data_IF_579321767347
#
_entry.id   IF_579321767347
#
_cell.length_a   1.000
_cell.length_b   1.000
_cell.length_c   1.000
_cell.angle_alpha   90.00
_cell.angle_beta   90.00
_cell.angle_gamma   90.00
#
_symmetry.space_group_name_H-M   'P 1'
#
loop_
_entity.id
_entity.type
_entity.pdbx_description
1 polymer ?
#
# COMPACT_ATOMS: atom_id res chain seq x y z
N UNK A 1 3.03 -12.56 -8.48
CA UNK A 1 3.22 -10.68 -8.04
C UNK A 1 2.95 -10.48 -6.57
N UNK A 2 1.10 -10.91 -6.39
CA UNK A 2 0.58 -10.67 -4.79
C UNK A 2 1.78 -11.19 -3.40
N UNK A 3 1.99 -12.46 -3.72
CA UNK A 3 2.92 -12.85 -2.66
C UNK A 3 3.75 -12.32 -2.19
N UNK A 4 4.59 -12.04 -3.28
CA UNK A 4 5.66 -11.33 -3.45
C UNK A 4 5.84 -9.44 -2.64
N UNK A 5 4.65 -9.34 -3.06
CA UNK A 5 4.05 -7.45 -2.58
C UNK A 5 3.81 -8.13 -0.90
N UNK A 6 2.94 -9.18 -0.58
CA UNK A 6 2.68 -9.30 0.53
C UNK A 6 3.80 -9.72 1.72
N UNK A 7 4.91 -10.11 1.00
CA UNK A 7 5.84 -10.93 1.62
C UNK A 7 7.30 -9.37 2.22
N UNK A 8 6.59 -8.17 0.76
CA UNK A 8 7.50 -7.32 0.69
C UNK A 8 6.77 -6.31 2.31
N UNK A 9 5.62 -6.28 2.04
CA UNK A 9 4.94 -5.75 3.51
C UNK A 9 4.72 -6.17 4.69
N UNK A 10 4.99 -7.52 4.82
CA UNK A 10 5.05 -8.43 6.06
C UNK A 10 7.03 -8.00 6.41
N UNK A 11 7.78 -7.77 5.87
CA UNK A 11 8.93 -7.62 6.07
C UNK A 11 9.01 -5.92 6.89
N UNK A 12 8.35 -5.25 5.83
CA UNK A 12 8.14 -3.95 6.97
C UNK A 12 6.97 -3.86 8.23
N UNK A 13 6.10 -4.52 8.05
CA UNK A 13 5.42 -4.55 9.43
C UNK A 13 5.57 -5.36 10.11
N UNK A 14 6.99 -5.98 10.04
CA UNK A 14 7.85 -6.75 10.91
C UNK A 14 8.85 -5.81 11.82
N UNK A 15 8.91 -5.01 11.18
CA UNK A 15 10.14 -3.50 11.82
C UNK A 15 9.23 -2.98 13.37
N UNK A 16 10.52 -3.10 13.92
CA UNK A 16 9.95 -2.54 15.40
C UNK A 16 9.54 -0.51 14.90
N UNK A 17 8.61 -0.22 15.50
CA UNK A 17 8.16 0.91 15.31
C UNK A 17 9.17 2.37 15.88
N UNK A 18 9.12 3.24 15.90
CA UNK A 18 10.52 4.34 16.47
C UNK A 18 9.12 4.05 17.92
N UNK A 19 9.89 4.45 19.00
CA UNK A 19 9.31 4.45 20.55
C UNK A 19 10.38 5.08 21.41
N UNK A 20 11.65 6.08 20.88
CA UNK A 20 12.15 7.15 21.33
C UNK A 20 11.72 8.28 21.95
N UNK A 21 12.34 9.08 23.02
CA UNK A 21 11.80 9.86 23.41
C UNK A 21 12.10 11.26 21.74
N UNK A 22 12.61 11.07 20.93
CA UNK A 22 12.68 11.91 20.12
C UNK A 22 11.70 11.55 19.31
N UNK A 23 11.09 10.81 18.97
CA UNK A 23 10.03 10.36 17.98
C UNK A 23 8.61 10.98 18.61
N UNK A 24 8.94 11.11 20.08
CA UNK A 24 7.68 10.97 20.83
C UNK A 24 7.64 12.95 20.70
N UNK A 25 8.75 13.55 21.16
CA UNK A 25 8.88 14.77 21.10
C UNK A 25 8.71 15.55 19.31
N UNK A 26 9.40 15.12 18.48
CA UNK A 26 10.26 15.79 17.05
C UNK A 26 8.89 14.74 15.91
N UNK A 27 8.00 13.70 16.45
CA UNK A 27 7.37 12.96 15.40
C UNK A 27 8.42 11.82 15.25
N UNK A 28 8.20 10.67 14.06
CA UNK A 28 8.44 9.45 14.01
C UNK A 28 8.90 9.75 12.62
N UNK A 29 10.20 9.59 12.58
CA UNK A 29 10.72 9.28 10.97
C UNK A 29 11.04 7.99 9.90
N UNK A 30 10.67 7.08 10.59
CA UNK A 30 10.20 5.69 9.84
C UNK A 30 8.92 5.34 9.02
N UNK A 31 8.53 6.34 8.54
CA UNK A 31 7.54 6.26 7.23
C UNK A 31 7.93 6.47 6.19
N UNK A 32 7.47 5.58 4.85
CA UNK A 32 7.51 5.77 3.69
C UNK A 32 6.43 5.91 3.14
N UNK A 33 6.59 6.70 1.28
CA UNK A 33 5.40 6.86 0.85
C UNK A 33 5.27 6.14 -0.27
N UNK A 34 4.07 5.53 -0.40
CA UNK A 34 3.99 4.54 -1.99
C UNK A 34 3.21 5.37 -2.23
N UNK A 35 3.51 5.87 -3.82
CA UNK A 35 2.66 6.52 -4.75
C UNK A 35 2.19 6.01 -5.74
N UNK A 36 1.48 6.20 -6.39
CA UNK A 36 0.95 6.23 -7.74
C UNK A 36 0.50 7.56 -8.31
N UNK A 37 1.19 7.84 -9.10
CA UNK A 37 0.68 9.07 -10.17
C UNK A 37 1.04 8.91 -11.53
N UNK A 38 -0.05 9.20 -12.11
CA UNK A 38 -0.61 9.78 -13.59
C UNK A 38 -0.03 11.32 -13.48
N UNK A 39 0.69 11.42 -14.89
CA UNK A 39 1.11 12.47 -15.27
C UNK A 39 1.48 12.37 -16.80
N UNK A 40 0.59 13.36 -17.66
CA UNK A 40 1.28 13.76 -19.27
C UNK A 40 0.53 12.17 -19.88
N UNK A 41 -0.17 11.64 -18.82
CA UNK A 41 -0.85 10.24 -18.90
C UNK A 41 -0.34 9.01 -19.38
N UNK A 42 0.84 8.94 -18.39
CA UNK A 42 1.73 8.34 -17.69
C UNK A 42 1.56 7.80 -16.65
N UNK A 43 1.37 6.70 -16.26
CA UNK A 43 0.97 5.86 -14.90
C UNK A 43 2.82 5.98 -13.94
N UNK A 44 2.89 5.91 -13.03
CA UNK A 44 4.04 5.29 -12.37
C UNK A 44 4.18 5.30 -11.13
N UNK A 45 4.85 4.43 -10.67
CA UNK A 45 4.70 3.70 -9.51
C UNK A 45 6.38 4.27 -8.43
N UNK A 46 6.28 4.75 -7.15
CA UNK A 46 6.75 6.00 -6.59
C UNK A 46 7.09 5.33 -5.28
N UNK A 47 8.56 4.98 -4.76
CA UNK A 47 8.52 4.85 -3.18
C UNK A 47 9.74 5.96 -2.85
N UNK A 48 9.11 6.54 -1.70
CA UNK A 48 9.75 7.88 -1.10
C UNK A 48 10.39 7.26 0.49
N UNK A 49 11.54 7.21 0.46
CA UNK A 49 11.84 6.81 1.90
C UNK A 49 12.98 7.46 2.71
N UNK A 50 13.41 7.42 3.54
CA UNK A 50 14.04 7.79 4.77
C UNK A 50 15.28 7.20 4.25
N UNK A 51 16.48 8.33 3.72
CA UNK A 51 18.23 7.80 3.69
C UNK A 51 18.22 6.40 4.14
N UNK A 52 18.36 6.77 5.47
CA UNK A 52 18.82 6.03 6.18
C UNK A 52 18.52 4.39 5.87
N UNK A 53 16.88 4.40 5.26
CA UNK A 53 16.09 2.85 5.11
C UNK A 53 16.51 2.50 3.42
N UNK A 54 16.80 3.66 2.71
CA UNK A 54 17.31 3.73 0.95
C UNK A 54 17.34 1.96 0.91
N UNK A 55 18.52 1.86 1.16
CA UNK A 55 19.43 0.41 0.93
C UNK A 55 18.49 -1.10 1.43
N UNK A 56 17.93 -0.83 1.96
CA UNK A 56 17.10 -1.69 3.02
C UNK A 56 15.81 -1.61 2.19
N UNK A 57 15.45 -0.98 1.31
CA UNK A 57 13.88 -0.72 0.44
C UNK A 57 14.65 -1.35 -0.47
N UNK A 58 15.22 -1.10 -1.03
CA UNK A 58 15.86 -1.17 -2.73
C UNK A 58 15.91 -2.88 -2.60
N UNK A 59 16.88 -3.65 -1.44
CA UNK A 59 16.96 -4.59 -1.52
C UNK A 59 15.85 -5.57 -0.75
N UNK A 60 14.82 -4.98 -0.34
CA UNK A 60 13.41 -5.25 -0.01
C UNK A 60 12.61 -5.77 -1.56
N UNK A 61 12.44 -4.45 -2.13
CA UNK A 61 11.59 -4.65 -3.63
C UNK A 61 12.48 -5.47 -4.55
N UNK A 62 13.82 -5.61 -4.74
CA UNK A 62 14.78 -6.31 -5.06
C UNK A 62 14.40 -7.54 -5.36
N UNK A 63 14.07 -8.27 -4.09
CA UNK A 63 13.78 -9.33 -3.30
C UNK A 63 12.26 -9.96 -3.82
N UNK A 64 11.37 -8.91 -3.74
CA UNK A 64 10.12 -9.08 -4.13
C UNK A 64 9.70 -9.59 -5.85
N UNK A 65 10.68 -8.30 -6.33
CA UNK A 65 9.61 -8.24 -7.35
C UNK A 65 11.67 -8.00 -8.28
N UNK A 66 12.31 -9.46 -9.11
CA UNK A 66 13.44 -9.09 -9.33
C UNK A 66 13.45 -8.62 -10.67
N UNK A 67 12.14 -8.23 -11.93
CA UNK A 67 11.82 -7.51 -12.92
C UNK A 67 11.82 -6.04 -12.60
N UNK A 68 12.01 -5.69 -11.25
CA UNK A 68 11.26 -4.54 -11.30
C UNK A 68 12.70 -3.35 -11.34
N UNK A 69 13.00 -2.58 -12.01
CA UNK A 69 14.04 -1.19 -12.10
C UNK A 69 13.48 -0.45 -11.04
N UNK A 70 14.72 0.12 -10.27
CA UNK A 70 14.72 0.96 -8.76
C UNK A 70 15.42 1.93 -9.34
N UNK A 71 15.00 3.35 -9.85
CA UNK A 71 16.02 4.00 -10.10
C UNK A 71 15.86 5.84 -9.24
N UNK A 72 16.71 6.29 -8.75
CA UNK A 72 16.90 7.28 -8.00
C UNK A 72 16.09 8.77 -9.31
N UNK A 73 14.99 9.09 -8.66
CA UNK A 73 14.14 10.19 -9.69
C UNK A 73 14.52 11.65 -9.00
N UNK A 74 13.95 12.22 -9.40
CA UNK A 74 13.92 14.00 -9.16
C UNK A 74 12.28 13.93 -8.58
N UNK A 75 11.48 14.53 -7.48
CA UNK A 75 10.25 14.33 -6.84
C UNK A 75 9.58 14.86 -8.48
N UNK A 76 8.02 14.36 -8.39
CA UNK A 76 7.14 14.49 -9.37
C UNK A 76 6.60 16.03 -9.25
N UNK A 77 5.97 16.41 -9.98
CA UNK A 77 4.86 17.76 -9.87
C UNK A 77 3.68 17.78 -10.74
N UNK A 78 2.11 17.32 -9.88
CA UNK A 78 0.99 17.16 -10.67
C UNK A 78 0.39 18.32 -10.83
N UNK A 79 1.11 19.25 -9.87
CA UNK A 79 0.14 20.59 -10.39
C UNK A 79 0.46 21.03 -11.60
N UNK A 80 -0.51 21.70 -12.49
CA UNK A 80 -0.59 23.07 -13.22
C UNK A 80 -0.42 24.74 -12.75
N UNK A 81 0.21 25.85 -13.09
CA UNK A 81 0.07 26.63 -12.59
C UNK A 81 -1.19 27.36 -12.96
N UNK A 82 -1.79 27.02 -13.92
CA UNK A 82 -3.59 27.14 -14.11
C UNK A 82 -4.45 26.27 -13.42
N UNK A 83 -4.15 25.08 -13.07
CA UNK A 83 -4.63 24.05 -12.73
C UNK A 83 -5.73 24.15 -10.81
N UNK A 84 -7.04 23.65 -11.35
CA UNK A 84 -7.55 23.62 -10.24
C UNK A 84 -6.99 22.28 -9.46
N UNK A 85 -6.50 22.32 -8.07
CA UNK A 85 -6.12 21.11 -7.60
C UNK A 85 -7.47 20.90 -6.09
N UNK A 86 -7.69 19.59 -6.20
CA UNK A 86 -8.79 18.96 -5.64
C UNK A 86 -7.76 17.79 -4.58
N UNK A 87 -8.45 17.67 -3.55
CA UNK A 87 -8.25 16.31 -3.11
C UNK A 87 -8.87 15.84 -1.62
N UNK A 88 -8.70 14.53 -1.06
CA UNK A 88 -9.17 14.32 -0.28
C UNK A 88 -8.29 12.94 1.11
N UNK A 89 -8.73 13.06 2.00
CA UNK A 89 -7.71 11.91 2.61
C UNK A 89 -8.88 10.30 2.77
N UNK A 90 -8.52 9.41 2.26
CA UNK A 90 -9.28 8.16 2.65
C UNK A 90 -8.83 7.57 3.97
N UNK A 91 -10.56 7.05 4.52
CA UNK A 91 -10.14 6.45 5.81
C UNK A 91 -10.88 5.05 5.98
N UNK A 92 -10.62 4.45 6.68
CA UNK A 92 -11.84 3.12 7.07
C UNK A 92 -12.79 3.75 7.93
N UNK A 93 -14.49 3.34 7.98
CA UNK A 93 -15.32 3.48 7.87
C UNK A 93 -15.69 2.52 8.95
N UNK A 94 -15.00 2.06 9.74
CA UNK A 94 -15.45 1.50 10.91
C UNK A 94 -13.84 1.13 11.74
N UNK A 95 -13.80 0.48 12.54
CA UNK A 95 -12.27 0.37 13.40
C UNK A 95 -11.42 -0.56 12.46
N UNK A 96 -10.27 -0.14 12.80
CA UNK A 96 -9.16 -1.22 11.46
C UNK A 96 -8.85 -2.48 11.84
N UNK A 97 -9.32 -2.82 12.55
CA UNK A 97 -9.47 -4.36 13.45
C UNK A 97 -10.50 -4.77 12.16
N UNK A 98 -11.39 -4.52 11.94
CA UNK A 98 -12.21 -5.52 10.57
C UNK A 98 -11.81 -5.02 9.41
N UNK A 99 -11.64 -6.41 8.45
CA UNK A 99 -10.80 -6.79 7.10
C UNK A 99 -11.56 -5.49 6.39
N UNK A 100 -10.84 -5.16 5.33
CA UNK A 100 -11.34 -5.28 3.92
C UNK A 100 -11.26 -6.70 2.79
N UNK A 101 -12.06 -6.37 1.96
CA UNK A 101 -11.49 -6.95 0.85
C UNK A 101 -10.17 -7.36 0.15
N UNK A 102 -10.03 -8.44 0.02
CA UNK A 102 -8.65 -8.41 -0.24
C UNK A 102 -8.13 -9.17 -1.74
N UNK A 103 -7.45 -9.30 -2.73
CA UNK A 103 -6.98 -9.78 -3.99
C UNK A 103 -6.93 -11.50 -3.74
N UNK A 104 -7.22 -11.79 -2.81
CA UNK A 104 -7.36 -12.98 -2.37
C UNK A 104 -8.77 -13.86 -2.39
N UNK A 105 -10.00 -12.92 -2.34
CA UNK A 105 -11.44 -13.14 -2.88
C UNK A 105 -11.84 -11.99 -3.59
N UNK A 106 -11.14 -11.82 -4.73
CA UNK A 106 -11.43 -11.21 -5.72
C UNK A 106 -11.07 -11.87 -7.07
N UNK A 107 -11.76 -12.10 -7.88
CA UNK A 107 -11.76 -12.53 -9.29
C UNK A 107 -10.59 -11.92 -10.43
N UNK A 108 -10.58 -10.65 -10.53
CA UNK A 108 -9.48 -9.35 -11.22
C UNK A 108 -8.68 -9.08 -10.28
N UNK A 109 -7.60 -8.84 -10.39
CA UNK A 109 -6.38 -7.44 -10.28
C UNK A 109 -7.35 -6.30 -9.81
N UNK A 110 -7.44 -6.02 -7.72
CA UNK A 110 -7.71 -4.69 -7.78
C UNK A 110 -6.96 -3.87 -7.63
N UNK A 111 -5.99 -3.15 -8.10
CA UNK A 111 -5.07 -2.24 -8.69
C UNK A 111 -5.76 -2.12 -9.78
N UNK A 112 -6.20 -2.50 -10.94
CA UNK A 112 -6.53 -2.28 -12.07
C UNK A 112 -8.01 -1.10 -12.08
N UNK A 113 -8.68 -1.32 -10.79
CA UNK A 113 -9.36 0.01 -10.71
C UNK A 113 -9.11 1.15 -10.31
N UNK A 114 -7.93 1.11 -9.41
CA UNK A 114 -6.85 2.50 -9.12
C UNK A 114 -6.60 2.71 -10.36
N UNK A 115 -5.86 1.90 -10.86
CA UNK A 115 -4.72 2.49 -12.04
C UNK A 115 -5.77 3.14 -13.63
N UNK A 116 -7.12 2.30 -13.55
CA UNK A 116 -7.85 2.79 -14.61
C UNK A 116 -9.13 4.41 -14.41
N UNK A 117 -8.75 4.32 -12.99
CA UNK A 117 -9.57 5.79 -12.56
C UNK A 117 -8.57 7.30 -12.69
N UNK A 118 -7.55 6.59 -13.44
CA UNK A 118 -6.53 7.92 -13.50
C UNK A 118 -6.08 7.59 -15.24
N UNK A 119 -6.13 6.43 -15.90
CA UNK A 119 -6.21 5.89 -17.41
C UNK A 119 -6.41 7.30 -18.28
N UNK A 120 -7.37 8.00 -18.63
CA UNK A 120 -8.33 8.79 -19.20
C UNK A 120 -7.94 10.17 -18.74
N UNK A 121 -6.87 10.58 -17.83
CA UNK A 121 -6.76 11.82 -17.52
C UNK A 121 -5.65 12.38 -18.50
N UNK A 122 -6.58 14.10 -19.14
CA UNK A 122 -5.79 14.86 -20.28
C UNK A 122 -4.08 14.97 -19.82
N UNK A 123 -3.44 15.37 -20.96
CA UNK A 123 -1.75 14.91 -20.95
C UNK A 123 -1.75 16.10 -20.13
N UNK A 124 -2.52 17.46 -20.05
CA UNK A 124 -2.61 19.09 -19.53
C UNK A 124 -2.96 18.67 -17.65
N UNK A 125 -3.55 17.56 -17.43
CA UNK A 125 -4.00 17.33 -15.86
C UNK A 125 -3.31 15.87 -15.67
N UNK A 126 -3.16 15.87 -13.78
CA UNK A 126 -2.36 15.26 -12.90
C UNK A 126 -3.08 14.42 -11.80
N UNK A 127 -2.88 13.32 -11.31
CA UNK A 127 -3.43 12.92 -10.28
C UNK A 127 -2.13 11.60 -9.39
N UNK A 128 -2.63 11.66 -8.55
CA UNK A 128 -1.86 10.75 -7.55
C UNK A 128 -3.01 9.79 -6.35
N UNK A 129 -2.34 9.01 -6.25
CA UNK A 129 -2.68 8.52 -4.93
C UNK A 129 -1.11 8.06 -3.78
N UNK A 130 -1.23 8.48 -2.85
CA UNK A 130 -0.32 8.49 -1.80
C UNK A 130 -0.76 7.52 -0.77
N UNK A 131 -0.21 7.07 -0.06
CA UNK A 131 -0.46 6.04 0.90
C UNK A 131 1.00 6.12 1.71
N UNK A 132 1.00 6.81 2.27
CA UNK A 132 2.30 7.26 4.02
C UNK A 132 2.07 5.80 4.64
N UNK A 133 2.95 5.03 5.32
CA UNK A 133 3.20 3.66 5.30
C UNK A 133 4.04 4.01 6.61
N UNK A 134 4.29 3.54 7.88
CA UNK A 134 4.94 3.19 8.78
C UNK A 134 4.55 1.41 9.64
N UNK A 135 5.37 1.54 10.32
CA UNK A 135 5.47 -0.17 11.12
C UNK A 135 4.36 0.66 12.29
N UNK A 136 3.60 -0.07 12.48
CA UNK A 136 2.31 0.10 13.68
C UNK A 136 2.50 -1.01 15.07
N UNK A 137 1.65 -0.19 16.02
CA UNK A 137 2.31 -1.06 17.43
C UNK A 137 1.09 -2.08 17.43
N UNK A 138 1.28 -3.04 17.86
CA UNK A 138 0.59 -4.28 18.33
C UNK A 138 -0.82 -4.02 19.22
N UNK A 139 -1.65 -2.79 19.33
CA UNK A 139 -2.74 -2.85 20.22
C UNK A 139 -3.77 -2.89 19.19
N UNK A 140 -4.09 -2.58 17.68
CA UNK A 140 -4.74 -2.65 16.86
C UNK A 140 -5.37 -4.36 16.85
N UNK A 141 -4.42 -5.46 16.64
CA UNK A 141 -4.25 -6.75 16.61
C UNK A 141 -4.95 -7.57 18.15
N UNK A 142 -4.47 -7.17 19.29
CA UNK A 142 -4.86 -6.94 20.50
C UNK A 142 -6.46 -6.71 20.82
N UNK A 143 -6.67 -5.49 20.13
CA UNK A 143 -8.11 -4.94 20.18
C UNK A 143 -9.36 -6.01 19.35
N UNK A 144 -8.77 -6.78 18.01
CA UNK A 144 -9.32 -7.96 17.21
C UNK A 144 -9.65 -8.52 17.49
N UNK A 145 -8.53 -9.05 17.95
CA UNK A 145 -8.34 -10.57 18.99
C UNK A 145 -9.47 -10.57 20.30
N UNK A 146 -9.85 -9.64 20.88
CA UNK A 146 -10.63 -9.49 22.30
C UNK A 146 -11.94 -9.20 21.22
N UNK A 147 -12.71 -8.45 20.50
CA UNK A 147 -13.68 -8.13 19.39
C UNK A 147 -14.23 -9.94 19.57
N UNK A 148 -13.45 -10.69 18.84
CA UNK A 148 -13.01 -11.79 18.46
C UNK A 148 -13.96 -12.85 19.47
N UNK A 149 -12.78 -12.60 20.57
CA UNK A 149 -12.80 -13.53 21.55
C UNK A 149 -14.07 -13.06 22.71
N UNK A 150 -14.67 -12.39 22.64
CA UNK A 150 -15.93 -11.60 23.51
C UNK A 150 -17.20 -11.86 22.52
N UNK A 151 -17.35 -12.11 20.88
CA UNK A 151 -17.90 -12.17 19.99
C UNK A 151 -18.41 -14.51 20.24
N UNK A 152 -17.22 -14.83 20.74
CA UNK A 152 -17.35 -16.03 21.12
C UNK A 152 -17.85 -16.89 21.68
N UNK A 153 -18.00 -15.37 23.33
CA UNK A 153 -18.59 -16.05 24.48
C UNK A 153 -20.59 -15.51 24.14
N UNK A 154 -20.89 -15.41 22.79
CA UNK A 154 -21.85 -14.70 23.29
C UNK A 154 -22.32 -13.31 22.79
N UNK A 155 -21.28 -12.47 22.97
CA UNK A 155 -21.63 -10.60 22.52
C UNK A 155 -22.19 -10.51 21.46
N UNK A 156 -22.95 -9.37 21.68
CA UNK A 156 -23.01 -9.09 20.00
C UNK A 156 -21.80 -8.11 19.60
N UNK A 157 -21.81 -7.75 17.89
CA UNK A 157 -20.41 -7.53 17.83
C UNK A 157 -20.43 -5.83 18.03
N UNK A 158 -21.95 -5.00 18.50
CA UNK A 158 -21.82 -3.33 19.14
C UNK A 158 -21.21 -4.00 20.56
N UNK A 159 -21.62 -4.95 21.50
CA UNK A 159 -21.43 -5.13 22.68
C UNK A 159 -19.73 -5.81 22.96
N UNK A 160 -19.21 -6.32 21.87
CA UNK A 160 -17.93 -6.65 22.00
C UNK A 160 -16.67 -5.61 21.93
N UNK A 161 -17.44 -4.19 20.50
CA UNK A 161 -16.26 -3.35 20.39
C UNK A 161 -16.25 -2.80 21.23
N UNK A 162 -17.41 -2.51 22.49
CA UNK A 162 -17.73 -1.39 23.11
C UNK A 162 -16.89 -1.97 24.56
N UNK A 163 -16.63 -3.20 24.65
CA UNK A 163 -16.08 -4.16 25.99
C UNK A 163 -16.92 -3.73 27.09
N UNK A 164 -18.31 -3.81 27.20
CA UNK A 164 -19.34 -3.72 28.03
C UNK A 164 -19.50 -5.35 28.44
N UNK A 165 -19.38 -5.83 29.18
CA UNK A 165 -20.00 -6.98 30.11
C UNK A 165 -21.11 -6.62 29.95
N UNK A 166 -21.83 -7.29 29.21
CA UNK A 166 -23.26 -7.71 29.79
C UNK A 166 -23.09 -8.39 30.75
N UNK A 167 -23.19 -7.36 31.85
CA UNK A 167 -24.02 -7.81 33.19
C UNK A 167 -25.14 -7.51 33.45
N UNK A 168 -25.38 -9.38 32.75
CA UNK A 168 -27.14 -9.43 33.09
C UNK A 168 -26.85 -10.49 34.31
N UNK A 169 -25.92 -10.41 35.04
CA UNK A 169 -25.71 -10.94 36.65
C UNK A 169 -27.04 -9.75 37.06
N UNK A 170 -28.62 -10.41 36.76
CA UNK A 170 -29.68 -9.76 37.20
C UNK A 170 -30.10 -9.75 38.96
N UNK A 171 -30.85 -8.53 39.31
CA UNK A 171 -30.72 -8.71 40.68
C UNK A 171 -31.62 -9.99 41.38
N UNK A 172 -31.74 -10.83 40.62
CA UNK A 172 -32.18 -12.17 40.79
C UNK A 172 -31.29 -13.26 41.62
N UNK A 173 -29.83 -12.64 41.26
CA UNK A 173 -28.80 -13.31 42.22
C UNK A 173 -28.61 -12.80 43.97
N UNK A 174 -28.80 -11.84 44.18
CA UNK A 174 -28.73 -11.19 45.14
C UNK A 174 -30.35 -11.76 46.15
N UNK A 175 -31.28 -12.61 45.41
CA UNK A 175 -32.31 -13.00 46.18
C UNK A 175 -32.86 -14.71 46.35
N UNK A 176 -31.65 -15.74 45.71
CA UNK A 176 -31.39 -17.01 46.27
C UNK A 176 -32.35 -17.89 45.40
N UNK A 177 -32.76 -17.51 44.54
CA UNK A 177 -33.68 -18.56 42.92
C UNK A 177 -32.14 -18.43 42.42
N UNK A 178 -31.71 -19.98 42.31
CA UNK A 178 -31.47 -20.65 41.41
C UNK A 178 -32.49 -21.19 40.45
N UNK A 179 -32.80 -20.25 39.64
CA UNK A 179 -32.95 -21.18 38.14
C UNK A 179 -31.92 -21.18 37.14
N UNK A 180 -31.92 -22.93 37.12
CA UNK A 180 -30.98 -23.08 35.98
C UNK A 180 -32.12 -23.11 35.16
N UNK A 181 -31.73 -21.62 34.48
CA UNK A 181 -31.45 -21.48 33.11
C UNK A 181 -30.21 -22.27 32.07
N UNK A 182 -30.69 -23.39 31.54
CA UNK A 182 -29.98 -23.74 30.42
C UNK A 182 -29.28 -22.73 29.74
N UNK A 183 -27.60 -23.08 30.01
CA UNK A 183 -27.16 -22.00 28.89
C UNK A 183 -28.07 -22.50 27.16
N UNK A 184 -28.79 -21.58 26.59
CA UNK A 184 -28.95 -21.37 25.42
C UNK A 184 -27.68 -21.61 24.58
N UNK A 185 -27.58 -22.35 24.31
CA UNK A 185 -26.08 -22.05 23.14
C UNK A 185 -26.70 -21.13 21.98
N UNK A 186 -25.50 -19.68 22.39
CA UNK A 186 -26.09 -18.80 21.95
C UNK A 186 -25.35 -18.91 19.88
N UNK A 187 -26.18 -19.56 19.29
CA UNK A 187 -25.98 -19.72 18.00
C UNK A 187 -25.51 -19.13 17.35
N UNK A 188 -24.01 -18.49 16.98
CA UNK A 188 -23.88 -17.27 16.59
C UNK A 188 -24.44 -17.28 15.19
N UNK A 189 -24.56 -16.06 14.40
CA UNK A 189 -25.37 -15.93 13.40
C UNK A 189 -24.50 -16.11 12.18
N UNK A 190 -24.59 -16.93 10.94
CA UNK A 190 -23.24 -17.14 10.16
C UNK A 190 -22.23 -15.80 9.24
N UNK A 191 -23.06 -14.61 9.74
CA UNK A 191 -22.42 -13.31 9.54
C UNK A 191 -21.44 -12.92 10.84
N UNK A 192 -22.13 -13.33 11.93
CA UNK A 192 -21.25 -13.24 12.98
C UNK A 192 -19.69 -13.49 13.27
N UNK A 193 -19.83 -15.36 12.90
CA UNK A 193 -19.10 -16.20 12.39
C UNK A 193 -18.11 -16.11 11.54
N UNK A 194 -18.53 -15.35 10.20
CA UNK A 194 -17.77 -14.81 9.43
C UNK A 194 -17.17 -13.11 9.83
N UNK A 195 -17.63 -12.14 10.53
CA UNK A 195 -17.22 -11.20 11.39
C UNK A 195 -16.02 -11.71 11.90
N UNK A 196 -15.87 -12.47 12.94
CA UNK A 196 -15.05 -13.32 13.96
C UNK A 196 -13.83 -14.06 12.87
N UNK A 197 -13.88 -14.48 12.39
CA UNK A 197 -13.04 -14.78 11.07
C UNK A 197 -12.04 -13.99 10.70
N UNK A 198 -13.10 -13.12 10.22
CA UNK A 198 -12.18 -12.00 9.02
C UNK A 198 -11.57 -10.92 10.75
N UNK A 199 -12.18 -10.91 11.56
CA UNK A 199 -11.12 -10.06 12.87
C UNK A 199 -9.92 -10.86 13.00
N UNK A 200 -9.88 -12.39 13.27
CA UNK A 200 -8.83 -13.27 13.58
C UNK A 200 -7.68 -13.70 12.45
N UNK A 201 -8.03 -13.88 11.08
CA UNK A 201 -7.56 -13.23 9.86
C UNK A 201 -6.58 -12.03 9.93
N UNK A 202 -7.42 -10.99 10.01
CA UNK A 202 -7.02 -10.23 9.60
C UNK A 202 -5.50 -10.11 10.92
N UNK A 203 -5.74 -9.98 12.04
CA UNK A 203 -5.43 -10.02 13.28
C UNK A 203 -3.78 -10.80 13.47
N UNK A 204 -3.93 -11.98 12.43
CA UNK A 204 -2.95 -12.83 12.06
C UNK A 204 -1.62 -12.49 11.94
N UNK A 205 -1.93 -11.43 10.67
CA UNK A 205 -0.38 -10.61 9.57
C UNK A 205 -0.02 -9.46 10.56
N UNK A 206 1.03 -9.47 9.67
CA UNK A 206 1.80 -7.97 9.96
C UNK A 206 1.07 -6.78 9.77
N UNK A 207 1.20 -5.76 10.48
CA UNK A 207 0.21 -4.26 10.16
C UNK A 207 1.00 -3.43 10.32
N UNK A 208 0.76 -2.63 9.33
CA UNK A 208 1.66 -1.18 8.96
C UNK A 208 0.02 0.13 9.05
N UNK A 209 0.43 1.08 10.31
CA UNK A 209 -0.15 2.60 10.10
C UNK A 209 -0.02 3.08 8.76
N UNK A 210 -1.20 3.36 7.90
CA UNK A 210 -1.28 3.94 6.95
C UNK A 210 -2.37 5.02 7.22
N UNK A 211 -1.34 6.36 6.01
CA UNK A 211 -2.61 7.78 6.19
C UNK A 211 -2.72 7.90 4.43
N UNK A 212 -4.03 7.77 3.87
CA UNK A 212 -3.58 7.49 2.44
C UNK A 212 -4.59 8.92 2.17
N UNK A 213 -4.05 9.75 1.00
CA UNK A 213 -4.62 11.18 0.61
C UNK A 213 -4.47 10.64 -1.04
N UNK A 214 -5.70 11.20 -1.73
CA UNK A 214 -5.43 11.03 -3.28
C UNK A 214 -5.79 12.51 -3.33
N UNK A 215 -4.89 13.23 -4.62
CA UNK A 215 -5.00 14.34 -4.79
C UNK A 215 -5.13 14.69 -6.54
N UNK A 216 -6.15 15.50 -7.07
CA UNK A 216 -6.00 15.59 -8.69
C UNK A 216 -6.11 17.20 -8.99
N UNK A 217 -5.14 17.54 -9.98
CA UNK A 217 -5.21 18.47 -10.75
C UNK A 217 -5.63 18.69 -12.21
N UNK A 218 -6.91 19.24 -12.12
CA UNK A 218 -7.31 19.47 -13.38
C UNK A 218 -7.59 20.38 -14.18
N UNK A 219 -7.91 20.99 -15.21
CA UNK A 219 -7.96 22.02 -15.83
C UNK A 219 -9.04 23.13 -15.63
N UNK A 220 -10.02 22.51 -15.15
CA UNK A 220 -11.48 22.98 -14.22
C UNK A 220 -11.58 22.38 -13.55
N UNK A 221 -12.77 23.39 -12.40
CA UNK A 221 -13.10 22.48 -11.49
C UNK A 221 -13.87 21.39 -10.90
N UNK A 222 -14.78 21.54 -12.37
CA UNK A 222 -15.31 20.17 -12.69
C UNK A 222 -14.57 18.62 -12.96
N UNK A 223 -13.22 19.25 -14.24
CA UNK A 223 -12.67 17.93 -14.12
C UNK A 223 -12.01 17.29 -12.67
N UNK A 224 -11.54 18.35 -12.03
CA UNK A 224 -10.26 18.21 -10.70
C UNK A 224 -11.96 17.04 -10.12
N UNK A 225 -12.72 18.31 -10.20
CA UNK A 225 -13.94 16.89 -9.43
C UNK A 225 -14.37 15.51 -9.65
N UNK A 226 -14.39 15.47 -10.79
CA UNK A 226 -14.71 14.13 -11.11
C UNK A 226 -13.84 13.28 -11.40
N UNK A 227 -12.23 13.72 -11.39
CA UNK A 227 -11.57 12.86 -11.71
C UNK A 227 -10.64 12.54 -10.22
N UNK A 228 -11.24 13.31 -8.77
CA UNK A 228 -11.68 13.12 -7.16
C UNK A 228 -11.83 12.08 -7.04
N UNK A 229 -13.66 12.33 -8.20
CA UNK A 229 -14.63 11.19 -7.31
C UNK A 229 -14.32 9.96 -8.15
N UNK A 230 -13.62 9.67 -9.53
CA UNK A 230 -13.15 8.34 -10.09
C UNK A 230 -12.42 8.05 -8.69
N UNK A 231 -11.52 8.44 -8.58
CA UNK A 231 -10.18 7.87 -7.46
C UNK A 231 -10.78 7.55 -6.43
N UNK A 232 -12.40 8.20 -5.69
CA UNK A 232 -12.39 7.75 -4.29
C UNK A 232 -13.25 6.65 -4.47
N UNK A 233 -14.29 6.05 -6.33
CA UNK A 233 -14.56 5.18 -6.62
C UNK A 233 -13.90 3.59 -6.49
N UNK A 234 -12.77 3.81 -6.77
CA UNK A 234 -11.81 3.05 -7.65
C UNK A 234 -11.38 2.57 -5.85
N UNK A 235 -12.11 3.03 -4.92
CA UNK A 235 -11.75 2.09 -3.58
C UNK A 235 -13.34 1.06 -3.65
N UNK A 236 -14.12 1.03 -3.74
CA UNK A 236 -15.19 0.25 -4.37
C UNK A 236 -14.95 -1.20 -3.92
N UNK A 237 -13.93 -1.88 -4.81
CA UNK A 237 -13.81 -3.05 -4.98
C UNK A 237 -13.60 -3.97 -3.24
N UNK A 238 -12.71 -3.09 -2.78
CA UNK A 238 -12.42 -3.31 -1.59
C UNK A 238 -13.28 -3.62 -0.34
N UNK A 239 -14.38 -3.02 -0.69
CA UNK A 239 -15.55 -2.65 0.40
C UNK A 239 -16.03 -4.13 0.55
N UNK A 240 -16.02 -4.46 2.10
CA UNK A 240 -16.82 -5.80 2.82
C UNK A 240 -18.27 -5.16 3.40
N UNK A 241 -18.92 -4.90 2.88
CA UNK A 241 -20.25 -3.93 3.30
C UNK A 241 -21.23 -5.04 4.72
N UNK A 242 -21.09 -5.99 4.99
CA UNK A 242 -21.81 -6.87 5.88
C UNK A 242 -21.13 -7.00 7.85
N UNK A 243 -20.13 -7.99 7.15
CA UNK A 243 -19.38 -8.13 8.24
C UNK A 243 -17.44 -7.59 8.38
N UNK A 244 -17.14 -6.75 6.94
CA UNK A 244 -15.74 -5.86 7.48
C UNK A 244 -15.71 -4.87 7.40
N UNK A 245 -14.77 -3.97 6.58
CA UNK A 245 -14.96 -2.73 6.44
C UNK A 245 -15.05 -2.01 5.50
N UNK A 246 -14.85 -0.59 4.65
CA UNK A 246 -15.10 -0.09 3.65
C UNK A 246 -13.91 1.24 3.61
N UNK A 247 -13.99 2.05 2.40
CA UNK A 247 -13.20 2.88 2.35
C UNK A 247 -14.43 3.88 2.08
N UNK A 248 -14.24 5.24 3.27
CA UNK A 248 -14.64 6.46 3.03
C UNK A 248 -13.76 7.64 2.62
N UNK A 249 -14.79 8.82 2.09
CA UNK A 249 -13.85 9.85 2.18
C UNK A 249 -13.73 10.46 3.26
N UNK A 250 -12.74 11.10 3.80
CA UNK A 250 -12.85 12.19 4.69
C UNK A 250 -12.41 13.43 4.03
N UNK A 251 -13.07 14.65 3.99
CA UNK A 251 -13.00 15.88 3.24
C UNK A 251 -11.49 16.75 4.57
N UNK A 252 -10.76 17.54 3.79
CA UNK A 252 -9.79 17.79 4.66
C UNK A 252 -10.67 19.29 5.52
N UNK A 253 -10.41 19.93 6.46
CA UNK A 253 -10.75 20.84 6.89
C UNK A 253 -10.09 22.47 6.09
N UNK A 254 -8.60 22.05 5.63
CA UNK A 254 -7.73 23.27 4.79
C UNK A 254 -7.19 22.28 3.94
N UNK A 255 -7.56 22.88 2.53
CA UNK A 255 -7.11 22.79 1.47
C UNK A 255 -5.88 22.89 1.04
N UNK A 256 -4.93 23.73 1.69
CA UNK A 256 -3.74 24.13 1.35
C UNK A 256 -3.02 23.48 2.62
N UNK A 257 -3.28 23.41 3.68
CA UNK A 257 -2.60 22.06 4.55
C UNK A 257 -2.86 20.62 4.02
N UNK A 258 -3.81 20.23 3.22
CA UNK A 258 -3.52 18.79 2.70
C UNK A 258 -2.66 18.94 1.22
N UNK A 259 -2.50 19.84 0.70
CA UNK A 259 -1.68 19.95 -0.16
C UNK A 259 -0.21 19.82 0.15
N UNK A 260 0.05 20.55 0.86
CA UNK A 260 1.34 20.79 1.70
C UNK A 260 1.76 19.95 2.22
N UNK A 261 0.99 19.24 3.04
CA UNK A 261 1.34 17.59 3.49
C UNK A 261 1.46 16.68 2.34
N UNK A 262 0.78 16.54 1.52
CA UNK A 262 0.74 16.06 0.34
C UNK A 262 2.61 15.87 -0.10
N UNK A 263 2.96 17.16 -0.79
CA UNK A 263 4.17 17.67 -0.99
C UNK A 263 4.96 17.18 -0.22
N UNK A 264 5.11 17.42 1.07
CA UNK A 264 6.34 17.06 1.98
C UNK A 264 5.79 15.52 2.46
N UNK A 265 5.06 15.08 2.23
CA UNK A 265 4.71 13.41 2.54
C UNK A 265 5.23 13.56 4.02
N UNK A 266 3.89 14.28 4.35
CA UNK A 266 3.70 14.78 6.30
C UNK A 266 2.62 13.60 6.35
N UNK A 267 3.28 12.74 7.46
CA UNK A 267 2.28 11.54 8.35
C UNK A 267 1.16 12.35 9.17
N UNK A 268 -0.20 11.87 8.83
CA UNK A 268 -1.25 12.37 9.88
C UNK A 268 -1.83 11.44 10.61
N UNK A 269 -1.16 11.34 12.15
CA UNK A 269 -1.56 10.67 13.05
C UNK A 269 -2.93 10.64 13.49
N UNK A 270 -4.11 11.59 13.47
CA UNK A 270 -5.33 11.82 13.56
C UNK A 270 -5.84 10.66 12.49
N UNK A 271 -5.03 10.86 11.10
CA UNK A 271 -6.16 9.94 9.65
C UNK A 271 -5.38 8.62 9.53
N UNK A 272 -4.89 7.97 10.26
CA UNK A 272 -4.39 6.96 10.78
C UNK A 272 -5.01 5.60 10.97
N UNK A 273 -5.06 5.10 9.64
CA UNK A 273 -5.91 3.46 10.19
C UNK A 273 -4.44 2.40 9.81
N UNK A 274 -5.17 1.07 10.31
CA UNK A 274 -4.35 -0.11 10.05
C UNK A 274 -4.82 -0.65 9.32
N UNK A 275 -3.69 -1.33 7.90
CA UNK A 275 -3.92 -2.22 7.02
C UNK A 275 -2.64 -3.40 7.33
N UNK A 276 -3.16 -4.78 7.20
CA UNK A 276 -2.64 -5.80 7.35
C UNK A 276 -1.37 -5.56 5.99
N UNK A 277 -0.20 -6.54 5.70
CA UNK A 277 0.37 -6.96 4.76
C UNK A 277 -0.17 -7.45 3.70
N UNK A 278 -1.67 -8.18 3.28
CA UNK A 278 -2.48 -8.86 2.26
C UNK A 278 -3.48 -7.40 2.01
N UNK A 279 -4.03 -6.85 2.63
CA UNK A 279 -4.80 -5.82 2.41
C UNK A 279 -4.28 -4.81 1.61
N UNK A 280 -2.77 -4.37 1.86
CA UNK A 280 -1.68 -3.24 1.81
C UNK A 280 -1.80 -3.52 0.59
N UNK A 281 -1.48 -4.94 -0.18
CA UNK A 281 -0.69 -6.00 -0.97
C UNK A 281 -1.69 -5.43 -1.72
N UNK A 282 -3.07 -5.63 -1.27
CA UNK A 282 -4.30 -5.53 -2.56
C UNK A 282 -4.58 -4.08 -3.01
N UNK A 283 -3.93 -3.26 -2.27
CA UNK A 283 -4.34 -1.86 -2.45
C UNK A 283 -3.10 -1.01 -3.71
N UNK A 284 -1.86 -1.88 -3.05
CA UNK A 284 -0.69 -1.25 -3.84
C UNK A 284 0.35 -2.23 -3.83
N UNK A 285 0.47 -2.74 -5.37
CA UNK A 285 1.79 -3.76 -5.73
C UNK A 285 2.21 -3.06 -7.08
N UNK A 286 3.32 -3.94 -7.68
CA UNK A 286 3.49 -3.07 -8.72
C UNK A 286 2.64 -4.05 -10.09
N UNK A 287 2.76 -3.52 -11.07
CA UNK A 287 1.80 -3.70 -12.19
C UNK A 287 2.15 -5.52 -12.90
N UNK A 288 1.05 -6.18 -12.88
CA UNK A 288 1.84 -7.65 -13.58
C UNK A 288 1.12 -7.06 -15.22
N UNK A 289 1.71 -8.14 -15.71
CA UNK A 289 1.40 -8.24 -16.89
C UNK A 289 0.35 -8.46 -17.31
N UNK A 290 -0.69 -9.18 -16.68
CA UNK A 290 -2.32 -8.92 -16.59
C UNK A 290 -2.68 -7.96 -16.19
N UNK A 291 -2.12 -6.69 -15.87
CA UNK A 291 -2.75 -4.94 -16.01
C UNK A 291 -3.31 -4.94 -16.93
N UNK A 292 -4.87 -4.35 -17.09
CA UNK A 292 -5.24 -4.24 -18.40
C UNK A 292 -5.31 -2.58 -18.25
N UNK A 293 -4.54 -1.60 -18.16
CA UNK A 293 -3.88 -0.01 -17.74
C UNK A 293 -3.02 -0.49 -18.85
N UNK A 294 -3.30 0.68 -20.13
CA UNK A 294 -2.00 0.90 -21.18
C UNK A 294 -0.80 1.80 -20.89
N UNK A 295 -1.44 2.98 -20.07
CA UNK A 295 -0.69 4.01 -19.68
C UNK A 295 0.65 3.81 -18.61
N UNK A 296 0.62 2.62 -17.93
CA UNK A 296 1.65 2.22 -17.30
C UNK A 296 3.39 2.28 -17.55
N UNK A 297 3.75 2.86 -17.45
CA UNK A 297 5.40 2.76 -17.89
C UNK A 297 5.69 1.56 -17.37
N UNK A 298 6.33 0.75 -18.78
CA UNK A 298 6.54 -0.58 -18.75
C UNK A 298 8.07 -0.45 -19.18
N UNK A 299 9.18 -1.52 -18.74
CA UNK A 299 10.32 -1.08 -19.00
C UNK A 299 10.23 -2.60 -20.26
N UNK A 300 11.04 -1.76 -21.55
CA UNK A 300 10.89 -2.51 -22.95
C UNK A 300 11.71 -3.80 -22.68
N UNK A 301 13.08 -3.50 -21.52
CA UNK A 301 14.00 -4.35 -21.74
C UNK A 301 14.19 -4.96 -20.25
N UNK A 302 14.60 -6.47 -20.16
CA UNK A 302 14.87 -6.58 -18.80
C UNK A 302 16.53 -6.21 -18.37
N UNK A 303 16.44 -5.37 -17.30
CA UNK A 303 17.74 -5.22 -17.28
C UNK A 303 18.69 -6.09 -16.00
N UNK A 304 20.30 -6.53 -16.35
CA UNK A 304 20.26 -7.71 -15.41
C UNK A 304 22.09 -6.95 -14.99
N UNK A 305 22.32 -7.27 -14.30
CA UNK A 305 23.73 -7.70 -13.74
C UNK A 305 24.68 -7.63 -14.70
N UNK A 306 25.79 -7.36 -15.09
CA UNK A 306 27.20 -7.74 -15.43
C UNK A 306 27.34 -9.34 -15.62
N UNK A 307 27.68 -9.82 -16.38
CA UNK A 307 28.14 -11.29 -15.74
C UNK A 307 28.99 -11.27 -15.34
N UNK A 308 29.59 -12.38 -14.32
CA UNK A 308 30.59 -12.00 -13.11
C UNK A 308 32.29 -12.72 -14.10
N UNK A 309 31.81 -13.19 -15.01
CA UNK A 309 33.19 -13.65 -15.62
C UNK A 309 33.39 -12.98 -17.00
N UNK A 310 32.90 -11.40 -17.14
CA UNK A 310 33.58 -10.43 -17.84
C UNK A 310 35.33 -10.20 -17.73
N UNK A 311 35.79 -10.21 -19.26
CA UNK A 311 37.20 -10.66 -19.36
C UNK A 311 37.53 -9.41 -18.47
N UNK A 312 39.19 -9.28 -18.01
CA UNK A 312 39.86 -7.53 -17.52
C UNK A 312 39.68 -7.03 -18.83
N UNK A 313 40.07 -5.31 -18.44
CA UNK A 313 40.72 -4.72 -19.60
C UNK A 313 42.51 -5.33 -19.69
N UNK A 314 42.63 -6.06 -20.82
CA UNK A 314 43.77 -6.23 -21.14
C UNK A 314 44.18 -5.58 -22.77
N UNK A 315 46.10 -5.66 -23.07
CA UNK A 315 45.60 -5.70 -24.50
C UNK A 315 45.47 -6.80 -25.05
N UNK A 316 44.68 -6.51 -26.44
CA UNK A 316 43.96 -7.12 -27.34
C UNK A 316 42.46 -7.11 -27.06
N UNK A 317 42.17 -6.54 -25.80
CA UNK A 317 40.71 -6.54 -25.44
C UNK A 317 40.06 -5.01 -26.12
N UNK A 318 38.66 -4.91 -26.81
CA UNK A 318 37.86 -4.42 -26.93
C UNK A 318 36.54 -4.12 -25.83
N UNK A 319 36.80 -2.56 -25.51
CA UNK A 319 35.30 -2.20 -24.61
C UNK A 319 34.40 -1.90 -25.86
N UNK A 320 33.05 -2.96 -25.21
CA UNK A 320 31.76 -2.65 -25.88
C UNK A 320 30.83 -1.60 -25.90
N UNK A 321 30.92 -1.45 -24.40
CA UNK A 321 30.02 -0.42 -23.21
C UNK A 321 30.40 -0.32 -21.94
N UNK A 322 29.26 0.08 -21.57
CA UNK A 322 29.31 0.26 -20.20
C UNK A 322 27.61 -0.69 -19.87
N UNK A 323 27.62 -1.62 -18.62
CA UNK A 323 26.60 -2.44 -18.24
C UNK A 323 26.12 -0.92 -17.17
N UNK A 324 24.75 -0.66 -17.37
CA UNK A 324 24.39 -0.06 -15.98
C UNK A 324 23.22 -0.61 -15.49
N UNK A 325 23.58 -1.14 -14.23
CA UNK A 325 22.35 -1.31 -13.09
C UNK A 325 22.68 -1.23 -11.65
N UNK A 326 21.50 -0.92 -11.08
CA UNK A 326 21.42 -0.09 -9.93
C UNK A 326 22.27 0.61 -9.52
N UNK A 327 22.65 1.84 -10.74
CA UNK A 327 23.80 2.84 -10.28
C UNK A 327 25.30 2.65 -10.39
N UNK A 328 25.46 1.23 -10.46
CA UNK A 328 26.81 0.54 -10.82
C UNK A 328 27.07 0.40 -12.21
N UNK A 329 27.95 0.74 -12.66
CA UNK A 329 28.62 1.13 -14.20
C UNK A 329 29.80 -0.28 -13.94
N UNK A 330 29.71 -1.14 -14.84
CA UNK A 330 30.33 -1.99 -15.28
C UNK A 330 30.92 -2.00 -16.47
N UNK A 331 32.04 -1.70 -16.77
CA UNK A 331 32.52 -2.10 -18.42
C UNK A 331 32.68 -3.17 -19.03
N UNK A 332 32.27 -3.41 -20.20
CA UNK A 332 31.90 -4.75 -20.51
C UNK A 332 33.05 -4.49 -21.86
N UNK A 333 33.85 -6.16 -21.48
CA UNK A 333 35.27 -5.60 -22.76
C UNK A 333 34.92 -7.52 -23.16
N UNK A 334 35.13 -7.56 -24.57
CA UNK A 334 35.63 -8.68 -25.21
C UNK A 334 36.68 -9.02 -25.94
N UNK A 335 37.55 -10.14 -25.68
CA UNK A 335 38.21 -10.66 -26.23
C UNK A 335 38.51 -10.40 -27.67
N UNK A 336 39.49 -10.09 -28.49
CA UNK A 336 39.94 -9.94 -29.68
C UNK A 336 39.64 -11.40 -30.62
N UNK A 337 40.45 -12.38 -30.42
CA UNK A 337 40.01 -13.62 -30.40
C UNK A 337 38.49 -13.99 -30.23
N UNK A 338 37.24 -13.40 -29.76
CA UNK A 338 35.79 -13.93 -29.39
C UNK A 338 34.97 -13.15 -30.63
N UNK A 339 35.68 -11.38 -31.11
CA UNK A 339 35.46 -10.92 -32.53
C UNK A 339 34.94 -11.24 -33.38
N UNK A 340 35.55 -12.67 -33.45
CA UNK A 340 35.78 -12.88 -34.85
C UNK A 340 34.56 -14.14 -35.19
N UNK A 341 33.97 -14.45 -33.89
CA UNK A 341 32.63 -15.20 -33.77
C UNK A 341 31.36 -14.65 -33.66
N UNK A 342 30.54 -15.14 -34.02
CA UNK A 342 29.17 -14.20 -34.43
C UNK A 342 28.21 -13.95 -33.11
N UNK A 343 28.21 -11.94 -33.44
CA UNK A 343 27.95 -11.42 -32.27
C UNK A 343 26.39 -10.69 -32.79
N UNK A 344 25.62 -10.96 -31.93
CA UNK A 344 24.48 -10.48 -31.86
C UNK A 344 24.47 -9.12 -31.23
N UNK A 345 24.54 -7.65 -31.48
CA UNK A 345 24.23 -6.46 -30.42
C UNK A 345 22.30 -5.73 -30.97
N UNK A 346 22.06 -5.85 -29.74
CA UNK A 346 20.31 -5.31 -29.98
C UNK A 346 20.62 -3.97 -29.09
N UNK A 347 20.65 -3.06 -29.65
CA UNK A 347 20.86 -1.24 -29.75
C UNK A 347 19.11 -1.26 -29.58
N UNK A 348 18.81 -0.49 -28.22
CA UNK A 348 17.92 0.22 -28.17
C UNK A 348 18.29 1.99 -28.39
N UNK A 349 18.02 2.36 -29.51
CA UNK A 349 17.94 3.72 -29.46
C UNK A 349 17.47 5.12 -28.32
N UNK A 350 18.32 5.76 -28.45
CA UNK A 350 18.00 6.79 -27.33
C UNK A 350 16.30 7.73 -27.57
#
# INVERSE_FOLDING_TARGET
>A
AFAATEAFFTSLGGLKPQKSWKAWLFGRTDEMALELVCLKRVIKFYVTVPRSSQTFIEQAISAAWSDANVEPVEDFNIFSPTGVVVGAHVKLARLSAFPIKTYRKQDKDPLNAITQSVAKLPETEGAAFQFLIRPTSGAWRKRGIKIAANMKKGMTMSDAIRGKRTSKVGVAELTGMKQFKETEEHRLSPLDEQAMQGLEEKASKAGLDVCARIVACGNTAESAQASLAAMLNAFAPYNVYEYGNSFAKDVPRSKARMISAFVHREFDDNRTFVLNAEELASIWHLPTPWSETPNIQWLLARRVPAPANIPRPEEGHVQLGNNVYRGVHTPIWIKEADRRRHRQVIAERP
#
